data_IF_209401775703
#
_entry.id   IF_209401775703
#
_cell.length_a   1.000
_cell.length_b   1.000
_cell.length_c   1.000
_cell.angle_alpha   90.00
_cell.angle_beta   90.00
_cell.angle_gamma   90.00
#
_symmetry.space_group_name_H-M   'P 1'
#
loop_
_entity.id
_entity.type
_entity.pdbx_description
1 polymer ?
#
# COMPACT_ATOMS: atom_id res chain seq x y z
N UNK A 1 -1.90 -26.08 12.15
CA UNK A 1 -1.58 -24.90 11.20
C UNK A 1 -1.15 -24.44 9.76
N UNK A 2 -1.53 -23.48 9.09
CA UNK A 2 -0.98 -23.46 7.88
C UNK A 2 0.21 -23.40 7.84
N UNK A 3 1.39 -23.50 7.30
CA UNK A 3 2.48 -23.27 7.52
C UNK A 3 3.18 -21.60 7.05
N UNK A 4 3.71 -21.14 7.87
CA UNK A 4 4.61 -20.06 7.70
C UNK A 4 5.08 -20.18 6.43
N UNK A 5 5.01 -19.39 4.84
CA UNK A 5 6.20 -19.66 4.05
C UNK A 5 7.79 -19.11 4.25
N UNK A 6 8.81 -19.25 4.24
CA UNK A 6 9.81 -19.51 4.75
C UNK A 6 10.70 -18.34 3.69
N UNK A 7 10.30 -18.64 2.50
CA UNK A 7 10.64 -18.25 1.02
C UNK A 7 10.15 -16.65 0.82
N UNK A 8 8.81 -16.22 0.63
CA UNK A 8 7.90 -15.39 0.32
C UNK A 8 7.44 -14.57 2.07
N UNK A 9 7.62 -15.51 2.79
CA UNK A 9 6.72 -14.62 4.21
C UNK A 9 5.51 -14.95 3.41
N UNK A 10 4.41 -14.58 4.80
CA UNK A 10 3.06 -14.95 4.73
C UNK A 10 2.23 -16.57 5.36
N UNK A 11 1.43 -16.59 5.46
CA UNK A 11 0.51 -17.46 5.85
C UNK A 11 -0.12 -18.83 4.50
N UNK A 12 0.10 -20.03 4.22
CA UNK A 12 -0.62 -20.54 3.53
C UNK A 12 0.19 -20.34 1.75
N UNK A 13 -0.56 -20.61 0.81
CA UNK A 13 -0.20 -20.50 -0.59
C UNK A 13 -0.75 -19.06 -1.55
N UNK A 14 -1.25 -19.77 -2.19
CA UNK A 14 -2.26 -18.55 -2.96
C UNK A 14 -3.47 -19.13 -3.11
N UNK A 15 -4.16 -17.89 -2.87
CA UNK A 15 -4.40 -16.87 -2.83
C UNK A 15 -3.45 -16.35 -1.41
N UNK A 16 -2.53 -15.59 -1.36
CA UNK A 16 -2.16 -14.79 0.21
C UNK A 16 -3.15 -13.25 0.55
N UNK A 17 -3.58 -13.60 1.93
CA UNK A 17 -3.59 -12.12 2.26
C UNK A 17 -2.60 -11.88 3.65
N UNK A 18 -2.68 -10.57 3.77
CA UNK A 18 -1.49 -10.01 4.76
C UNK A 18 -1.79 -10.63 6.03
N UNK A 19 -2.61 -11.29 6.03
CA UNK A 19 -2.51 -11.82 8.00
C UNK A 19 -2.42 -10.56 9.21
N UNK A 20 -3.02 -9.65 9.09
CA UNK A 20 -1.99 -8.49 9.77
C UNK A 20 -2.62 -8.45 11.14
N UNK A 21 -3.55 -9.46 11.83
CA UNK A 21 -4.16 -10.24 13.00
C UNK A 21 -3.05 -11.22 13.63
N UNK A 22 -2.55 -12.10 12.27
CA UNK A 22 -1.20 -12.57 12.72
C UNK A 22 0.22 -12.62 13.21
N UNK A 23 0.11 -11.37 12.23
CA UNK A 23 1.73 -10.82 12.64
C UNK A 23 1.48 -9.55 13.71
N UNK A 24 0.78 -9.09 14.14
CA UNK A 24 0.21 -8.43 15.31
C UNK A 24 0.30 -9.52 16.57
N UNK A 25 -0.10 -10.60 16.38
CA UNK A 25 0.66 -11.68 17.50
C UNK A 25 1.61 -12.16 17.57
N UNK A 26 2.44 -11.87 16.55
CA UNK A 26 4.12 -12.42 16.41
C UNK A 26 4.76 -11.44 17.46
N UNK A 27 4.50 -10.19 16.88
CA UNK A 27 4.67 -8.77 17.85
C UNK A 27 4.90 -8.97 18.77
N UNK A 28 3.45 -9.18 19.72
CA UNK A 28 3.20 -8.98 20.84
C UNK A 28 4.43 -10.77 21.49
N UNK A 29 4.48 -11.62 21.20
CA UNK A 29 5.24 -12.58 21.04
C UNK A 29 6.86 -12.49 21.46
N UNK A 30 7.14 -11.46 20.53
CA UNK A 30 8.78 -11.23 20.26
C UNK A 30 8.49 -10.31 21.34
N UNK A 31 8.06 -9.00 21.57
CA UNK A 31 8.39 -8.38 22.72
C UNK A 31 8.10 -9.06 24.13
N UNK A 32 6.99 -9.91 24.46
CA UNK A 32 7.04 -10.99 25.46
C UNK A 32 8.19 -11.53 25.94
N UNK A 33 8.69 -12.28 24.60
CA UNK A 33 9.89 -13.41 25.09
C UNK A 33 11.18 -13.82 24.44
N UNK A 34 11.32 -12.78 23.39
CA UNK A 34 12.45 -12.61 21.91
C UNK A 34 12.30 -13.64 20.94
N UNK A 35 10.93 -14.18 21.00
CA UNK A 35 10.97 -15.50 19.63
C UNK A 35 11.67 -14.88 18.61
N UNK A 36 12.67 -15.50 18.29
CA UNK A 36 13.26 -14.71 17.29
C UNK A 36 12.82 -15.42 16.20
N UNK A 37 11.99 -16.61 15.90
CA UNK A 37 11.05 -16.84 14.96
C UNK A 37 10.04 -16.34 14.57
N UNK A 38 9.30 -15.49 15.77
CA UNK A 38 7.93 -14.45 15.64
C UNK A 38 8.68 -13.08 14.91
N UNK A 39 10.12 -12.68 15.30
CA UNK A 39 10.70 -11.59 14.20
C UNK A 39 10.97 -12.41 13.01
N UNK A 40 11.45 -13.41 12.66
CA UNK A 40 11.64 -13.87 11.47
C UNK A 40 10.50 -13.85 10.62
N UNK A 41 9.62 -14.41 11.10
CA UNK A 41 8.18 -14.69 10.36
C UNK A 41 7.76 -13.25 10.04
N UNK A 42 7.71 -12.12 11.00
CA UNK A 42 7.41 -10.75 11.18
C UNK A 42 7.90 -9.67 9.89
N UNK A 43 9.35 -10.22 9.96
CA UNK A 43 10.33 -9.21 9.13
C UNK A 43 10.55 -9.78 7.75
N UNK A 44 10.74 -11.46 7.73
CA UNK A 44 10.06 -11.97 6.12
C UNK A 44 8.78 -11.56 5.25
N UNK A 45 7.67 -11.65 5.97
CA UNK A 45 6.14 -10.99 5.89
C UNK A 45 6.14 -9.36 5.08
N UNK A 46 6.77 -8.70 6.10
CA UNK A 46 6.33 -7.45 5.75
C UNK A 46 7.73 -6.87 4.66
N UNK A 47 8.80 -7.09 4.24
CA UNK A 47 9.86 -7.00 3.82
C UNK A 47 9.15 -7.41 2.10
N UNK A 48 8.67 -8.93 2.26
CA UNK A 48 7.92 -9.42 1.50
C UNK A 48 6.94 -8.50 0.16
N UNK A 49 5.86 -8.45 1.01
CA UNK A 49 4.84 -7.87 1.13
C UNK A 49 4.88 -6.15 0.46
N UNK A 50 6.03 -5.36 1.11
CA UNK A 50 5.98 -4.13 0.71
C UNK A 50 7.51 -4.22 -0.79
N UNK A 51 8.17 -5.46 -0.87
CA UNK A 51 8.79 -5.13 -1.83
C UNK A 51 7.76 -5.83 -3.34
N UNK A 52 7.19 -6.40 -3.13
CA UNK A 52 5.76 -7.25 -4.26
C UNK A 52 4.87 -5.76 -4.73
N UNK A 53 4.21 -6.34 -5.88
CA UNK A 53 3.09 -5.56 -6.62
C UNK A 53 1.92 -5.45 -5.85
N UNK A 54 1.79 -6.26 -4.63
CA UNK A 54 0.72 -6.07 -3.27
C UNK A 54 0.90 -4.33 -2.77
N UNK A 55 1.90 -3.91 -2.76
CA UNK A 55 1.99 -2.66 -2.67
C UNK A 55 2.35 -1.70 -3.71
N UNK A 56 1.43 -0.39 -3.54
CA UNK A 56 1.49 0.76 -4.46
C UNK A 56 2.59 1.32 -4.97
N UNK A 57 4.03 1.02 -5.37
CA UNK A 57 5.34 1.92 -5.14
C UNK A 57 5.83 3.01 -5.25
N UNK A 58 4.12 3.62 -6.32
CA UNK A 58 3.91 4.72 -7.17
C UNK A 58 3.20 5.87 -6.37
N UNK A 59 1.73 5.33 -5.90
CA UNK A 59 0.83 5.66 -5.34
C UNK A 59 0.91 5.51 -4.30
N UNK A 60 1.52 4.49 -3.23
CA UNK A 60 1.21 4.28 -1.77
C UNK A 60 -0.27 3.35 -2.05
N UNK A 61 0.00 2.78 -0.72
CA UNK A 61 -1.26 1.73 -0.25
C UNK A 61 -1.10 0.53 -0.54
N UNK A 62 -1.86 -0.15 0.04
CA UNK A 62 -2.02 -2.07 -0.55
C UNK A 62 -3.05 -2.12 -1.21
N UNK A 63 -2.95 -3.35 -2.34
CA UNK A 63 -4.04 -4.13 -2.47
C UNK A 63 -4.42 -4.95 -1.94
N UNK A 64 -5.68 -5.50 -1.82
CA UNK A 64 -6.36 -6.49 -0.80
C UNK A 64 -6.12 -7.98 -0.33
N UNK A 65 -5.15 -8.75 -1.19
CA UNK A 65 -4.18 -9.58 -1.47
C UNK A 65 -3.56 -9.79 -2.64
N UNK A 66 -2.86 -10.80 -2.84
CA UNK A 66 -1.92 -11.29 -3.68
C UNK A 66 -2.44 -12.48 -3.91
N UNK A 67 -3.02 -12.43 -5.69
CA UNK A 67 -3.07 -13.73 -6.37
C UNK A 67 -2.42 -15.03 -6.23
N UNK A 68 -0.98 -14.42 -6.30
CA UNK A 68 0.40 -15.43 -6.48
C UNK A 68 0.53 -15.56 -4.55
N UNK A 69 1.73 -16.63 -4.66
CA UNK A 69 2.40 -16.99 -3.63
C UNK A 69 3.27 -16.07 -3.30
N UNK A 70 4.04 -15.20 -4.47
CA UNK A 70 5.42 -14.26 -4.25
C UNK A 70 4.96 -12.72 -3.92
N UNK A 71 3.49 -12.21 -3.82
CA UNK A 71 2.84 -10.93 -3.48
C UNK A 71 3.24 -10.00 -4.77
N UNK A 72 3.57 -10.71 -5.78
CA UNK A 72 3.65 -9.74 -7.11
C UNK A 72 2.21 -9.29 -7.68
N UNK A 73 1.12 -10.54 -8.14
CA UNK A 73 -0.14 -10.09 -8.88
C UNK A 73 -0.91 -9.62 -7.87
N UNK A 74 -1.32 -8.29 -7.41
CA UNK A 74 -2.39 -7.96 -6.31
C UNK A 74 -3.50 -8.12 -7.24
N UNK A 75 -4.58 -8.71 -6.42
CA UNK A 75 -5.98 -8.46 -6.94
C UNK A 75 -6.20 -6.67 -6.33
N UNK A 76 -6.35 -5.59 -7.96
CA UNK A 76 -5.64 -4.57 -7.62
C UNK A 76 -6.80 -3.35 -6.33
N UNK A 77 -7.81 -4.45 -5.86
CA UNK A 77 -8.87 -3.18 -5.08
C UNK A 77 -7.95 -2.58 -3.85
N UNK A 78 -7.68 -1.59 -3.08
CA UNK A 78 -7.14 -1.01 -2.43
C UNK A 78 -8.77 -0.10 -1.26
N UNK A 79 -8.90 -1.33 -0.45
CA UNK A 79 -9.82 -1.13 0.56
C UNK A 79 -9.34 -0.63 2.16
N UNK A 80 -10.08 0.71 2.69
CA UNK A 80 -9.79 1.28 3.59
C UNK A 80 -9.56 0.50 5.28
N UNK A 81 -9.81 -0.97 5.07
CA UNK A 81 -9.54 -1.55 6.21
C UNK A 81 -8.53 -2.20 6.29
N UNK A 82 -7.94 -2.37 5.39
CA UNK A 82 -6.63 -3.39 5.00
C UNK A 82 -5.63 -1.75 5.13
N UNK A 83 -5.58 -0.83 4.53
CA UNK A 83 -4.86 0.41 4.65
C UNK A 83 -5.05 0.34 5.97
N UNK A 84 -5.85 0.55 6.96
CA UNK A 84 -6.14 1.03 8.22
C UNK A 84 -4.93 -0.85 9.26
N UNK A 85 -5.34 -1.95 8.90
CA UNK A 85 -4.79 -2.86 9.75
C UNK A 85 -3.45 -2.88 9.45
N UNK A 86 -2.97 -2.81 7.77
CA UNK A 86 -1.74 -2.67 7.53
C UNK A 86 -0.66 -1.51 7.55
N UNK A 87 -1.08 -0.16 7.96
CA UNK A 87 -0.51 0.54 8.34
C UNK A 87 0.03 0.48 9.86
N UNK A 88 -0.90 -0.06 10.60
CA UNK A 88 -0.66 -0.24 12.20
C UNK A 88 0.35 -1.60 12.71
N UNK A 89 0.42 -2.40 11.34
CA UNK A 89 1.09 -3.83 11.31
C UNK A 89 2.53 -2.82 11.42
N UNK A 90 2.82 -2.18 9.89
CA UNK A 90 4.01 -1.40 9.73
C UNK A 90 4.69 -0.76 10.82
N UNK A 91 3.59 -0.05 11.55
CA UNK A 91 3.86 1.12 12.65
C UNK A 91 4.22 0.59 13.79
N UNK A 92 3.85 -0.61 14.22
CA UNK A 92 4.30 -1.70 15.40
C UNK A 92 5.72 -2.17 14.95
N UNK A 93 5.87 -3.20 13.86
CA UNK A 93 6.85 -3.36 13.62
C UNK A 93 8.04 -2.39 13.38
N UNK A 94 7.63 -1.31 13.04
CA UNK A 94 8.89 -0.51 12.89
C UNK A 94 9.45 0.32 14.69
N UNK A 95 8.32 0.24 15.25
CA UNK A 95 8.57 0.22 16.90
C UNK A 95 9.49 -0.70 17.50
N UNK A 96 9.15 -1.76 17.25
CA UNK A 96 9.52 -2.68 17.79
C UNK A 96 10.86 -3.48 17.53
N UNK A 97 11.57 -3.32 15.46
CA UNK A 97 12.16 -3.94 15.20
C UNK A 97 13.03 -2.69 14.47
N UNK A 98 12.69 -1.85 14.37
CA UNK A 98 13.63 -0.19 14.20
C UNK A 98 14.01 -0.32 12.54
N UNK A 99 12.96 -0.72 11.43
CA UNK A 99 13.16 -1.01 9.84
C UNK A 99 12.50 -0.01 9.59
N UNK A 100 13.84 1.27 9.14
CA UNK A 100 13.48 2.65 8.58
C UNK A 100 12.69 2.30 7.42
N UNK A 101 12.93 1.42 6.51
CA UNK A 101 12.15 1.37 5.00
C UNK A 101 10.61 1.34 5.26
N UNK A 102 10.25 1.01 6.34
CA UNK A 102 8.72 0.88 6.94
C UNK A 102 8.40 2.03 7.17
N UNK A 103 9.10 2.87 7.12
CA UNK A 103 8.43 4.46 7.75
C UNK A 103 8.16 5.26 6.31
N UNK A 104 8.68 4.75 5.32
CA UNK A 104 8.48 4.85 3.68
C UNK A 104 6.94 4.53 3.25
N UNK A 105 7.05 3.53 3.48
CA UNK A 105 5.54 2.22 3.18
C UNK A 105 4.47 3.21 4.48
N UNK A 106 4.33 2.93 5.49
CA UNK A 106 3.71 3.51 6.17
C UNK A 106 3.04 5.21 5.99
N UNK A 107 4.49 6.18 5.70
CA UNK A 107 3.85 7.23 5.35
C UNK A 107 3.29 7.45 3.63
N UNK A 108 3.37 6.63 2.79
CA UNK A 108 3.14 6.40 1.81
C UNK A 108 1.96 6.16 1.58
N UNK A 109 1.30 5.11 2.58
CA UNK A 109 0.15 4.28 3.00
C UNK A 109 -1.17 5.47 3.34
N UNK A 110 -0.57 6.07 4.46
CA UNK A 110 -1.42 7.30 4.82
C UNK A 110 -1.62 8.09 4.00
N UNK A 111 -0.80 8.61 3.31
CA UNK A 111 -0.68 9.54 2.24
C UNK A 111 -1.61 9.35 0.92
N UNK A 112 -2.00 8.37 0.51
CA UNK A 112 -2.62 7.63 -0.17
C UNK A 112 -4.16 7.52 0.63
N UNK A 113 -4.38 7.10 1.81
CA UNK A 113 -5.93 7.18 1.94
C UNK A 113 -6.39 8.84 2.61
N UNK A 114 -5.51 9.79 3.17
CA UNK A 114 -5.79 11.34 3.18
C UNK A 114 -5.53 11.92 1.48
N UNK A 115 -5.46 11.58 0.42
CA UNK A 115 -5.45 12.12 -0.69
C UNK A 115 -6.22 11.45 -1.92
N UNK A 116 -6.50 10.17 -1.53
CA UNK A 116 -7.97 9.09 -2.56
C UNK A 116 -8.76 9.08 -1.79
N UNK A 117 -8.75 8.37 -0.79
CA UNK A 117 -10.57 8.25 0.50
C UNK A 117 -10.85 9.13 1.18
N UNK A 118 -9.78 10.10 1.03
CA UNK A 118 -10.77 11.57 2.02
C UNK A 118 -11.69 11.82 1.63
N UNK A 119 -13.06 11.81 2.19
CA UNK A 119 -14.62 12.80 1.79
C UNK A 119 -14.07 14.00 2.25
N UNK A 120 -14.04 15.10 1.81
CA UNK A 120 -14.38 16.60 2.13
C UNK A 120 -14.77 16.67 3.54
N UNK A 121 -15.77 16.75 4.31
CA UNK A 121 -15.82 17.11 5.09
C UNK A 121 -15.66 15.97 6.74
N UNK A 122 -14.45 14.99 5.85
CA UNK A 122 -13.34 14.63 7.55
C UNK A 122 -14.03 12.43 7.29
N UNK A 123 -14.59 12.21 6.46
CA UNK A 123 -14.57 10.58 6.51
C UNK A 123 -13.81 10.37 5.76
N UNK A 124 -13.62 8.95 5.66
CA UNK A 124 -12.92 8.03 4.65
C UNK A 124 -14.28 7.14 3.66
N UNK A 125 -13.83 7.33 2.36
CA UNK A 125 -14.25 6.38 1.84
C UNK A 125 -13.79 4.87 1.98
N UNK A 126 -14.87 3.52 1.18
CA UNK A 126 -14.80 2.53 1.71
C UNK A 126 -13.38 2.16 0.66
N UNK A 127 -13.04 2.64 -0.77
CA UNK A 127 -12.64 1.32 -1.55
C UNK A 127 -12.14 2.20 -2.84
N UNK A 128 -11.17 1.69 -3.46
CA UNK A 128 -11.03 1.44 -4.50
C UNK A 128 -11.31 0.62 -5.54
N UNK A 129 -12.12 0.48 -6.97
CA UNK A 129 -12.03 -0.77 -7.38
C UNK A 129 -10.72 -1.58 -7.67
N UNK A 130 -10.51 -2.56 -8.19
CA UNK A 130 -9.27 -3.40 -8.78
C UNK A 130 -9.71 -2.83 -10.56
N UNK A 131 -10.68 -2.57 -10.88
CA UNK A 131 -10.99 -2.53 -12.13
C UNK A 131 -10.81 -0.89 -12.28
N UNK A 132 -9.74 -0.57 -13.87
CA UNK A 132 -10.35 1.16 -14.54
C UNK A 132 -10.70 0.75 -15.62
N UNK A 133 -11.48 1.93 -16.29
CA UNK A 133 -11.82 1.86 -17.66
C UNK A 133 -10.93 2.10 -18.14
N UNK A 134 -10.99 1.53 -19.65
CA UNK A 134 -9.83 1.08 -21.07
C UNK A 134 -10.05 2.26 -21.62
N UNK A 135 -9.99 2.86 -23.07
CA UNK A 135 -10.80 3.77 -23.69
C UNK A 135 -12.12 3.47 -24.41
N UNK A 136 -12.44 2.45 -24.22
CA UNK A 136 -13.53 2.34 -24.73
C UNK A 136 -14.41 2.10 -23.51
N UNK A 137 -14.43 2.23 -22.38
CA UNK A 137 -14.97 2.21 -20.83
C UNK A 137 -15.15 0.83 -20.70
N UNK A 138 -14.67 -0.46 -20.89
CA UNK A 138 -14.94 -1.68 -19.97
C UNK A 138 -13.56 -1.32 -19.23
N UNK A 139 -14.12 -1.96 -17.92
CA UNK A 139 -13.02 -2.29 -16.89
C UNK A 139 -12.11 -3.62 -17.59
N UNK A 140 -10.55 -3.01 -16.71
CA UNK A 140 -9.48 -3.60 -17.22
C UNK A 140 -9.22 -3.63 -15.79
N UNK A 141 -8.91 -5.05 -15.11
CA UNK A 141 -8.08 -5.12 -14.09
C UNK A 141 -6.69 -4.97 -14.17
N UNK A 142 -5.98 -4.04 -13.16
CA UNK A 142 -4.97 -3.28 -12.88
C UNK A 142 -4.41 -2.30 -13.68
N UNK A 143 -4.54 -1.75 -14.66
CA UNK A 143 -4.30 -1.02 -16.21
C UNK A 143 -4.29 0.56 -15.46
N UNK A 144 -4.87 0.91 -14.76
CA UNK A 144 -4.62 1.88 -13.77
C UNK A 144 -2.96 1.96 -13.03
N UNK A 145 -2.67 0.78 -12.58
CA UNK A 145 -1.70 0.97 -11.60
C UNK A 145 0.00 0.41 -12.44
N UNK A 146 -0.61 -0.57 -14.05
CA UNK A 146 0.07 -0.86 -14.43
C UNK A 146 1.01 -0.40 -15.61
N UNK A 147 2.87 -0.70 -15.74
CA UNK A 147 3.37 0.71 -16.34
C UNK A 147 3.87 -0.90 -17.72
N UNK A 148 4.49 0.34 -18.53
CA UNK A 148 5.39 0.02 -19.86
C UNK A 148 6.53 0.76 -19.92
N UNK A 149 7.55 0.30 -20.36
CA UNK A 149 8.64 0.89 -20.19
C UNK A 149 8.81 2.61 -21.25
N UNK A 150 7.74 2.66 -22.23
CA UNK A 150 7.55 3.67 -23.39
C UNK A 150 6.84 4.56 -22.38
N UNK A 151 5.54 4.03 -21.52
CA UNK A 151 4.83 5.05 -20.74
C UNK A 151 5.45 6.12 -19.48
N UNK A 152 6.71 5.13 -18.46
CA UNK A 152 7.34 5.77 -17.81
C UNK A 152 8.45 7.07 -18.77
N UNK A 153 8.76 6.51 -20.02
CA UNK A 153 9.78 7.44 -20.69
C UNK A 153 8.91 8.32 -20.79
N UNK A 154 7.89 8.45 -21.55
CA UNK A 154 6.89 9.87 -21.72
C UNK A 154 6.46 10.55 -20.62
N UNK A 155 5.93 10.14 -19.42
CA UNK A 155 5.82 10.08 -18.32
C UNK A 155 7.28 11.56 -17.88
N UNK A 156 8.66 11.18 -18.37
CA UNK A 156 9.35 11.92 -18.38
C UNK A 156 10.89 12.72 -19.47
N UNK A 157 9.84 13.57 -20.49
CA UNK A 157 10.46 14.06 -21.24
C UNK A 157 11.71 14.82 -21.32
N UNK A 158 11.78 15.44 -19.93
CA UNK A 158 12.12 16.60 -19.22
C UNK A 158 13.75 15.74 -18.90
N UNK A 159 13.99 14.56 -18.30
CA UNK A 159 14.73 13.50 -17.44
C UNK A 159 15.52 13.44 -18.12
N UNK A 160 16.84 12.82 -17.50
CA UNK A 160 18.26 12.36 -18.33
C UNK A 160 17.64 10.97 -18.56
N UNK A 161 17.31 10.51 -20.00
CA UNK A 161 17.85 8.98 -20.21
C UNK A 161 18.33 8.11 -19.31
N UNK A 162 19.21 8.26 -18.43
CA UNK A 162 19.58 7.41 -17.50
C UNK A 162 19.02 7.13 -16.23
N UNK A 163 18.39 8.31 -15.69
CA UNK A 163 18.00 8.20 -14.53
C UNK A 163 16.39 7.58 -14.83
N UNK A 164 15.94 8.08 -16.11
CA UNK A 164 14.76 7.19 -16.55
C UNK A 164 14.81 5.53 -16.34
N UNK A 165 15.84 5.40 -17.24
CA UNK A 165 16.23 3.74 -17.52
C UNK A 165 16.28 3.31 -16.19
N UNK A 166 17.18 3.73 -15.25
CA UNK A 166 17.89 3.26 -13.98
C UNK A 166 16.35 3.03 -12.84
N UNK A 167 15.20 4.16 -12.98
CA UNK A 167 13.88 4.29 -13.19
C UNK A 167 13.21 2.82 -12.90
N UNK A 168 12.98 2.40 -14.51
CA UNK A 168 12.93 1.56 -15.32
C UNK A 168 13.48 -0.03 -13.99
N UNK A 169 14.41 0.02 -14.71
CA UNK A 169 15.78 -0.85 -13.39
C UNK A 169 14.68 -1.30 -12.50
N UNK A 170 14.61 -0.15 -11.34
CA UNK A 170 14.10 0.04 -9.93
C UNK A 170 13.11 -0.51 -10.04
N UNK A 171 12.11 -0.14 -10.74
CA UNK A 171 10.93 -0.96 -10.31
C UNK A 171 10.30 -1.96 -11.18
N UNK A 172 11.67 -2.70 -11.93
CA UNK A 172 11.12 -3.96 -12.49
C UNK A 172 10.46 -3.96 -13.90
N UNK A 173 9.94 -2.94 -14.37
CA UNK A 173 9.20 -2.17 -15.72
C UNK A 173 10.16 -3.19 -16.29
N UNK A 174 9.20 -4.28 -17.65
CA UNK A 174 9.87 -5.05 -18.48
C UNK A 174 8.97 -4.76 -19.74
N UNK A 175 10.03 -5.28 -21.24
CA UNK A 175 9.10 -5.01 -22.40
C UNK A 175 7.98 -5.66 -22.15
N UNK A 176 7.98 -6.76 -21.72
CA UNK A 176 7.40 -7.99 -21.80
C UNK A 176 6.30 -7.99 -20.96
N UNK A 177 6.36 -7.39 -20.24
CA UNK A 177 5.32 -6.97 -18.51
C UNK A 177 5.59 -8.58 -17.62
N UNK A 178 5.81 -8.57 -16.46
CA UNK A 178 5.95 -9.51 -15.29
C UNK A 178 4.89 -10.59 -14.85
N UNK A 179 3.61 -10.62 -15.36
CA UNK A 179 2.48 -11.39 -15.35
C UNK A 179 2.27 -11.65 -16.48
N UNK A 180 1.47 -12.96 -16.11
CA UNK A 180 0.99 -13.62 -17.51
C UNK A 180 -0.04 -12.99 -17.75
N UNK A 181 -1.32 -12.40 -17.29
CA UNK A 181 -1.71 -11.73 -18.11
C UNK A 181 -1.80 -10.20 -18.33
N UNK A 182 -0.19 -9.84 -18.41
CA UNK A 182 -0.33 -8.39 -18.46
C UNK A 182 0.02 -7.84 -19.85
N UNK A 183 -0.11 -8.65 -21.07
CA UNK A 183 -0.21 -7.72 -22.29
C UNK A 183 0.84 -6.97 -22.71
N UNK A 184 2.00 -6.83 -21.93
CA UNK A 184 3.63 -6.42 -22.07
C UNK A 184 3.35 -5.40 -21.42
N UNK A 185 2.32 -5.36 -19.96
CA UNK A 185 2.63 -4.37 -18.58
C UNK A 185 3.13 -4.76 -17.62
N UNK A 186 3.80 -4.13 -16.73
CA UNK A 186 4.17 -4.29 -15.79
C UNK A 186 3.47 -3.68 -14.56
N UNK A 187 3.74 -4.29 -13.06
CA UNK A 187 3.24 -4.28 -11.92
C UNK A 187 4.63 -3.55 -11.51
N UNK A 188 5.07 -2.66 -11.14
CA UNK A 188 5.98 -2.19 -10.47
C UNK A 188 6.35 -2.72 -8.89
N UNK A 189 7.50 -3.38 -8.97
CA UNK A 189 7.79 -3.96 -7.77
C UNK A 189 9.51 -3.93 -7.21
N UNK A 190 10.00 -3.88 -6.13
CA UNK A 190 11.34 -4.21 -5.86
C UNK A 190 11.50 -5.68 -5.07
N UNK A 191 10.72 -6.79 -5.97
CA UNK A 191 11.33 -8.36 -5.59
C UNK A 191 12.38 -8.60 -5.58
N UNK A 192 13.64 -8.06 -6.61
CA UNK A 192 15.05 -8.29 -6.42
C UNK A 192 15.74 -7.83 -5.47
N UNK A 193 15.32 -6.55 -4.36
CA UNK A 193 15.93 -6.30 -3.56
C UNK A 193 14.97 -5.98 -2.16
N UNK A 194 14.36 -6.99 -1.97
CA UNK A 194 13.27 -7.29 -0.84
C UNK A 194 13.75 -6.36 0.46
N UNK A 195 13.28 -5.86 0.97
CA UNK A 195 13.20 -4.54 1.97
C UNK A 195 14.00 -3.49 1.60
N UNK A 196 14.67 -3.03 0.68
CA UNK A 196 15.50 -2.36 -0.08
C UNK A 196 14.52 -1.18 -0.84
N UNK A 197 13.43 -0.17 -0.24
CA UNK A 197 12.97 0.77 -0.57
C UNK A 197 13.19 1.98 -0.99
N UNK A 198 13.90 2.52 0.63
CA UNK A 198 14.55 4.12 0.84
C UNK A 198 15.13 4.38 -1.27
N UNK A 199 14.21 4.87 -1.96
CA UNK A 199 14.58 5.36 -3.01
C UNK A 199 16.06 6.78 -2.84
N UNK A 200 16.89 6.33 -3.97
CA UNK A 200 17.71 7.55 -4.54
C UNK A 200 17.02 8.60 -4.75
N UNK A 201 17.44 9.59 -4.55
CA UNK A 201 16.53 11.38 -4.70
C UNK A 201 16.32 11.26 -6.28
N UNK A 202 17.10 10.85 -7.02
CA UNK A 202 16.46 10.76 -8.48
C UNK A 202 15.26 9.95 -8.58
N UNK A 203 15.63 8.51 -8.14
CA UNK A 203 14.19 7.45 -8.32
C UNK A 203 12.92 8.13 -7.66
N UNK A 204 13.19 8.92 -6.63
CA UNK A 204 11.88 9.47 -5.80
C UNK A 204 11.41 10.64 -6.61
N UNK A 205 12.39 11.38 -7.27
CA UNK A 205 11.94 12.50 -8.38
C UNK A 205 11.03 11.95 -9.29
N UNK A 206 11.85 10.96 -10.07
CA UNK A 206 11.28 10.07 -11.19
C UNK A 206 10.02 9.49 -10.46
N UNK A 207 9.68 8.33 -9.71
CA UNK A 207 8.79 8.30 -8.94
C UNK A 207 7.50 9.20 -8.89
N UNK A 208 7.54 10.63 -8.36
CA UNK A 208 6.50 11.78 -8.51
C UNK A 208 6.02 12.14 -10.32
N UNK A 209 7.20 12.02 -10.40
CA UNK A 209 6.56 12.28 -11.92
C UNK A 209 6.12 11.25 -13.11
N UNK A 210 6.34 9.46 -12.54
CA UNK A 210 5.27 8.93 -12.58
C UNK A 210 3.89 8.57 -11.70
N UNK A 211 3.91 9.44 -10.60
CA UNK A 211 2.63 9.70 -10.08
C UNK A 211 1.64 10.76 -10.48
N UNK A 212 2.55 11.44 -11.17
CA UNK A 212 1.68 13.48 -11.65
C UNK A 212 1.31 12.30 -12.90
N UNK A 213 2.17 11.59 -13.88
CA UNK A 213 1.43 11.23 -15.09
C UNK A 213 0.49 9.80 -14.95
N UNK A 214 0.02 9.45 -14.10
CA UNK A 214 -1.08 8.53 -13.34
C UNK A 214 -2.44 9.03 -13.31
N UNK A 215 -2.22 10.45 -13.10
CA UNK A 215 -3.49 11.12 -12.14
C UNK A 215 -3.86 11.50 -13.48
N UNK A 216 -3.50 11.65 -14.55
CA UNK A 216 -3.96 11.62 -16.12
C UNK A 216 -5.22 10.54 -16.63
N UNK A 217 -4.78 9.23 -16.11
CA UNK A 217 -5.19 7.80 -16.10
C UNK A 217 -6.57 7.66 -15.76
N UNK A 218 -7.78 7.45 -16.24
CA UNK A 218 -8.69 7.12 -15.74
C UNK A 218 -8.88 6.32 -14.22
N UNK A 219 -9.13 6.48 -13.44
CA UNK A 219 -9.19 6.06 -11.84
C UNK A 219 -10.29 4.55 -12.05
N UNK A 220 -9.66 4.10 -11.06
CA UNK A 220 -10.47 3.10 -10.63
C UNK A 220 -12.15 3.51 -10.55
N UNK A 221 -13.06 3.00 -10.21
CA UNK A 221 -14.11 3.10 -9.44
C UNK A 221 -14.61 3.22 -8.44
N UNK A 222 -15.10 4.72 -7.33
CA UNK A 222 -14.44 4.59 -5.70
C UNK A 222 -16.08 4.49 -5.07
N UNK A 223 -15.70 3.30 -4.53
CA UNK A 223 -16.40 2.74 -3.37
C UNK A 223 -17.09 4.03 -1.77
N UNK A 224 -17.58 4.83 -2.61
CA UNK A 224 -17.95 6.56 -1.91
C UNK A 224 -18.49 5.67 -0.24
N UNK A 225 -18.75 4.74 -0.10
CA UNK A 225 -19.35 4.66 0.98
C UNK A 225 -18.46 5.44 2.72
N UNK A 226 -19.00 5.53 3.59
CA UNK A 226 -18.19 5.45 4.40
C UNK A 226 -18.78 4.48 6.17
N UNK A 227 -17.90 3.38 6.12
CA UNK A 227 -18.18 2.22 7.29
C UNK A 227 -17.75 2.86 8.77
N UNK A 228 -18.63 3.00 9.42
CA UNK A 228 -18.11 3.55 10.66
C UNK A 228 -16.66 2.66 11.24
N UNK A 229 -17.10 1.45 11.29
CA UNK A 229 -15.87 0.22 11.46
C UNK A 229 -14.36 0.60 10.70
N UNK A 230 -14.81 0.72 9.79
CA UNK A 230 -13.30 1.04 8.79
C UNK A 230 -12.84 2.37 9.23
N UNK A 231 -13.29 3.04 9.46
CA UNK A 231 -12.87 4.18 9.66
C UNK A 231 -12.23 5.02 11.13
N UNK A 232 -13.57 4.00 12.37
CA UNK A 232 -12.65 3.18 13.58
C UNK A 232 -11.14 2.90 13.59
N UNK A 233 -11.35 1.78 12.50
CA UNK A 233 -9.54 0.93 12.73
C UNK A 233 -8.93 2.29 12.07
N UNK A 234 -9.15 2.72 11.05
CA UNK A 234 -8.26 4.43 10.41
C UNK A 234 -7.84 4.74 11.47
N UNK A 235 -8.78 5.33 11.96
CA UNK A 235 -8.61 7.13 13.30
C UNK A 235 -7.52 6.35 14.13
N UNK A 236 -8.00 5.39 14.72
CA UNK A 236 -6.98 4.93 15.21
C UNK A 236 -5.89 4.68 15.50
N UNK A 237 -5.25 3.79 13.73
CA UNK A 237 -3.96 3.92 13.91
C UNK A 237 -3.16 4.95 12.79
N UNK A 238 -4.11 6.50 12.71
CA UNK A 238 -3.39 7.55 11.93
C UNK A 238 -2.93 8.28 13.87
N UNK A 239 -4.33 8.37 14.54
CA UNK A 239 -3.82 9.13 15.59
C UNK A 239 -2.40 8.11 16.54
N UNK A 240 -2.56 6.97 16.32
CA UNK A 240 -1.26 6.37 16.97
C UNK A 240 -0.15 6.89 16.44
N UNK A 241 0.06 6.95 15.03
CA UNK A 241 0.98 7.15 13.72
C UNK A 241 1.10 8.29 13.98
N UNK A 242 0.48 8.95 14.30
CA UNK A 242 0.57 11.14 14.38
C UNK A 242 1.30 11.32 16.06
N UNK A 243 1.22 10.49 16.76
CA UNK A 243 1.81 10.55 17.76
C UNK A 243 3.13 9.86 17.93
N UNK A 244 3.67 8.99 17.60
CA UNK A 244 4.72 8.23 17.17
C UNK A 244 5.96 9.41 16.98
N UNK A 245 5.11 9.65 15.73
CA UNK A 245 5.70 10.79 15.10
C UNK A 245 6.40 12.56 15.15
N UNK A 246 5.29 12.85 15.73
CA UNK A 246 5.20 14.05 15.94
C UNK A 246 4.27 14.88 15.14
N UNK A 247 3.44 14.54 14.25
CA UNK A 247 2.70 14.21 12.92
C UNK A 247 1.72 15.58 12.83
N UNK A 248 1.31 17.07 12.80
CA UNK A 248 0.13 17.80 13.33
C UNK A 248 -1.11 17.48 12.22
N UNK A 249 0.08 17.15 10.96
CA UNK A 249 -1.66 16.75 9.54
C UNK A 249 -2.38 15.67 9.72
N UNK A 250 -1.27 14.61 10.22
CA UNK A 250 -2.20 13.16 10.62
C UNK A 250 -3.31 13.16 11.73
N UNK A 251 -2.44 14.04 12.79
CA UNK A 251 -3.34 14.40 13.95
C UNK A 251 -4.68 15.16 13.73
N UNK A 252 -4.30 16.12 12.95
CA UNK A 252 -5.62 16.93 12.82
C UNK A 252 -6.42 16.11 11.55
N UNK A 253 -5.91 15.43 11.14
CA UNK A 253 -6.84 14.24 9.77
C UNK A 253 -7.72 13.69 10.70
N UNK A 254 -6.72 12.86 11.94
CA UNK A 254 -7.95 11.86 12.74
C UNK A 254 -8.57 13.32 13.43
N UNK A 255 -8.92 14.21 14.13
CA UNK A 255 -9.32 14.65 14.88
C UNK A 255 -10.80 14.84 14.34
N UNK A 256 -10.65 15.72 12.54
CA UNK A 256 -11.02 15.80 11.83
C UNK A 256 -12.49 14.34 11.37
N UNK A 257 -11.76 13.11 11.44
CA UNK A 257 -12.81 12.04 11.08
C UNK A 257 -12.87 11.89 12.33
N UNK A 258 -12.66 12.06 13.47
CA UNK A 258 -13.78 11.21 14.78
C UNK A 258 -14.58 12.82 15.13
N UNK A 259 -14.55 13.94 14.57
CA UNK A 259 -15.71 14.59 14.80
C UNK A 259 -16.49 14.56 13.89
N UNK A 260 -16.47 13.96 12.67
CA UNK A 260 -17.29 13.62 11.23
C UNK A 260 -18.01 12.34 11.70
N UNK A 261 -17.67 11.56 12.55
CA UNK A 261 -18.26 9.90 12.99
C UNK A 261 -19.08 10.29 14.00
N UNK A 262 -18.64 11.36 14.86
CA UNK A 262 -19.37 11.63 15.68
C UNK A 262 -20.81 12.29 15.65
N UNK A 263 -20.54 13.06 14.34
CA UNK A 263 -21.53 14.18 14.06
C UNK A 263 -22.60 13.10 13.03
N UNK A 264 -22.03 12.55 11.82
CA UNK A 264 -22.53 12.10 10.96
C UNK A 264 -23.42 10.42 11.14
N UNK A 265 -22.80 9.84 11.81
CA UNK A 265 -22.28 8.39 11.70
C UNK A 265 -23.38 7.87 13.23
N UNK A 266 -23.13 8.87 14.53
CA UNK A 266 -23.42 8.28 15.58
C UNK A 266 -25.47 8.75 15.85
N UNK A 267 -26.12 7.80 16.20
CA UNK A 267 -27.55 7.92 16.22
C UNK A 267 -27.55 8.44 17.59
N UNK A 268 -29.15 9.34 17.50
CA UNK A 268 -29.78 10.03 18.64
C UNK A 268 -29.55 9.43 19.59
N UNK A 269 -29.88 8.26 19.67
CA UNK A 269 -29.48 7.10 21.30
C UNK A 269 -28.09 7.01 21.91
N UNK A 270 -27.35 7.77 20.98
CA UNK A 270 -25.83 7.23 21.33
C UNK A 270 -24.91 6.21 20.24
N UNK A 271 -25.57 5.22 19.77
CA UNK A 271 -25.77 4.35 19.08
C UNK A 271 -24.72 4.98 17.50
#
# INVERSE_FOLDING_TARGET
>A
GKAFDPEWGGFGQAPKFPSSFNLELMLRAYMSNGAEAAQNIIVTTLDAMCSGGMYDHIGGGFARYSVDREWLVPHFEKMLSDQALLCRTYLHGLIVLGKQQWRQVLGETIGYVLTTLQHPDGGFYSAEDADSPDENGNGVEGLFYTWTPDEVRAAMPDVKPAIVDATIEWYNITDEGNWAESGGRSIPNRMQARGVLQRPKEIDYATFRMAQARQERRRPGLDDKILTEWNALFLSTLAEAASVFNNSDWRDAAVRNGEFLLRELRKPDGR
#
